data_IF_929345494482
#
_entry.id   IF_929345494482
#
_cell.length_a   1.000
_cell.length_b   1.000
_cell.length_c   1.000
_cell.angle_alpha   90.00
_cell.angle_beta   90.00
_cell.angle_gamma   90.00
#
_symmetry.space_group_name_H-M   'P 1'
#
loop_
_entity.id
_entity.type
_entity.pdbx_description
1 polymer ?
#
# COMPACT_ATOMS: atom_id res chain seq x y z
N UNK A 1 -3.67 -7.74 17.50
CA UNK A 1 -4.54 -8.38 16.09
C UNK A 1 -4.63 -7.81 15.45
N UNK A 2 -4.50 -6.31 15.11
CA UNK A 2 -4.92 -5.64 13.84
C UNK A 2 -3.91 -5.23 12.80
N UNK A 3 -4.44 -5.14 11.84
CA UNK A 3 -3.42 -5.35 10.28
C UNK A 3 -4.09 -6.13 9.28
N UNK A 4 -3.03 -6.18 8.79
CA UNK A 4 -3.42 -7.38 7.69
C UNK A 4 -2.50 -8.76 7.31
N UNK A 5 -3.29 -9.93 7.87
CA UNK A 5 -2.52 -11.56 7.57
C UNK A 5 -3.14 -12.35 6.12
N UNK A 6 -1.79 -12.87 5.83
CA UNK A 6 -1.67 -13.27 4.85
C UNK A 6 -1.04 -14.47 5.26
N UNK A 7 -1.89 -16.01 4.22
CA UNK A 7 -1.09 -17.31 4.24
C UNK A 7 -2.10 -18.32 3.71
N UNK A 8 -1.50 -19.74 4.19
CA UNK A 8 -2.57 -20.65 3.23
C UNK A 8 -3.71 -21.21 4.34
N UNK A 9 -4.65 -21.56 3.99
CA UNK A 9 -5.18 -22.98 5.01
C UNK A 9 -5.59 -24.43 4.30
N UNK A 10 -5.96 -24.92 5.42
CA UNK A 10 -6.26 -27.09 4.72
C UNK A 10 -7.73 -26.69 5.71
N UNK A 11 -8.20 -28.10 4.81
CA UNK A 11 -9.64 -28.37 5.68
C UNK A 11 -10.60 -28.77 4.71
N UNK A 12 -11.75 -29.07 4.61
CA UNK A 12 -12.53 -29.27 3.51
C UNK A 12 -12.15 -29.28 1.95
N UNK A 13 -11.23 -27.72 1.63
CA UNK A 13 -10.87 -27.63 1.08
C UNK A 13 -9.28 -26.68 0.76
N UNK A 14 -8.37 -26.48 0.36
CA UNK A 14 -6.98 -25.61 0.29
C UNK A 14 -6.78 -24.34 -0.44
N UNK A 15 -6.25 -23.66 0.14
CA UNK A 15 -6.60 -22.40 -0.77
C UNK A 15 -5.44 -21.33 0.04
N UNK A 16 -5.34 -19.86 -0.08
CA UNK A 16 -4.91 -19.13 0.31
C UNK A 16 -6.09 -18.43 0.98
N UNK A 17 -5.61 -17.69 2.39
CA UNK A 17 -6.32 -16.73 3.20
C UNK A 17 -6.04 -15.68 3.41
N UNK A 18 -6.52 -14.49 3.44
CA UNK A 18 -5.93 -12.76 3.56
C UNK A 18 -7.29 -12.70 4.61
N UNK A 19 -6.56 -12.05 6.19
CA UNK A 19 -7.37 -11.47 6.84
C UNK A 19 -7.07 -10.06 6.98
N UNK A 20 -7.97 -8.95 7.13
CA UNK A 20 -8.03 -7.94 7.11
C UNK A 20 -8.61 -6.94 8.84
N UNK A 21 -7.77 -6.80 9.59
CA UNK A 21 -8.52 -6.71 10.99
C UNK A 21 -8.25 -5.01 11.33
N UNK A 22 -9.10 -4.34 11.65
CA UNK A 22 -9.35 -3.33 12.49
C UNK A 22 -9.37 -3.32 13.58
N UNK A 23 -8.71 -2.40 14.72
CA UNK A 23 -9.38 -1.90 16.00
C UNK A 23 -9.46 -1.39 15.92
N UNK A 24 -10.96 -1.14 16.78
CA UNK A 24 -12.06 -0.37 17.62
C UNK A 24 -11.63 -0.07 19.04
N UNK A 25 -12.59 0.41 19.62
CA UNK A 25 -13.02 1.20 20.88
C UNK A 25 -12.87 0.06 21.65
N UNK A 26 -14.19 -0.65 21.81
CA UNK A 26 -13.90 -2.20 22.08
C UNK A 26 -13.71 -3.64 21.82
N UNK A 27 -13.62 -3.68 20.52
CA UNK A 27 -13.86 -4.67 19.89
C UNK A 27 -12.67 -4.79 18.37
N UNK A 28 -12.23 -5.59 17.83
CA UNK A 28 -11.71 -6.09 16.53
C UNK A 28 -12.98 -6.47 15.84
N UNK A 29 -12.66 -5.81 14.47
CA UNK A 29 -13.67 -5.87 13.14
C UNK A 29 -12.47 -6.13 11.98
N UNK A 30 -13.55 -7.10 10.59
CA UNK A 30 -12.88 -6.80 9.70
C UNK A 30 -13.16 -7.99 8.93
N UNK A 31 -12.91 -8.53 7.81
CA UNK A 31 -13.20 -9.26 6.60
C UNK A 31 -12.02 -10.39 6.61
N UNK A 32 -12.17 -11.48 6.29
CA UNK A 32 -11.19 -12.53 5.72
C UNK A 32 -11.61 -13.05 4.13
N UNK A 33 -11.09 -13.29 3.52
CA UNK A 33 -11.23 -13.32 1.92
C UNK A 33 -10.47 -15.17 1.75
N UNK A 34 -11.33 -16.19 1.83
CA UNK A 34 -10.50 -17.22 1.41
C UNK A 34 -10.79 -17.49 0.12
N UNK A 35 -9.56 -17.39 -0.86
CA UNK A 35 -9.34 -18.30 -1.79
C UNK A 35 -8.78 -19.90 -2.44
N UNK A 36 -9.59 -20.32 -3.44
CA UNK A 36 -10.09 -21.75 -3.70
C UNK A 36 -8.68 -21.99 -4.68
N UNK A 37 -7.69 -22.85 -4.41
CA UNK A 37 -7.03 -23.12 -5.00
C UNK A 37 -7.49 -24.52 -6.50
N UNK A 38 -8.70 -24.95 -5.61
CA UNK A 38 -9.55 -25.42 -6.78
C UNK A 38 -10.87 -24.44 -7.69
N UNK A 39 -10.64 -24.15 -8.85
CA UNK A 39 -11.59 -22.78 -9.90
C UNK A 39 -12.89 -23.89 -9.88
N UNK A 40 -13.38 -24.95 -9.39
CA UNK A 40 -14.77 -25.65 -9.22
C UNK A 40 -15.27 -24.88 -7.68
N UNK A 41 -14.44 -24.40 -7.24
CA UNK A 41 -15.14 -24.45 -5.78
C UNK A 41 -15.58 -22.65 -5.54
N UNK A 42 -16.21 -22.00 -5.30
CA UNK A 42 -16.41 -20.66 -5.08
C UNK A 42 -15.12 -19.90 -3.85
N UNK A 43 -14.15 -18.73 -4.07
CA UNK A 43 -13.62 -18.51 -3.31
C UNK A 43 -14.29 -17.23 -2.95
N UNK A 44 -14.44 -17.53 -1.22
CA UNK A 44 -15.28 -16.33 -0.48
C UNK A 44 -14.97 -15.70 0.32
N UNK A 45 -15.96 -14.48 1.07
CA UNK A 45 -15.29 -13.61 2.05
C UNK A 45 -16.61 -13.03 3.24
N UNK A 46 -16.03 -13.17 4.05
CA UNK A 46 -16.83 -13.03 5.43
C UNK A 46 -16.18 -11.81 6.14
N UNK A 47 -17.18 -11.08 6.41
CA UNK A 47 -17.07 -10.32 7.54
C UNK A 47 -17.15 -10.65 9.39
N UNK A 48 -16.58 -10.04 9.98
CA UNK A 48 -16.61 -10.38 11.51
C UNK A 48 -16.31 -9.19 12.49
N UNK A 49 -16.75 -9.72 13.59
CA UNK A 49 -16.49 -8.62 14.83
C UNK A 49 -16.37 -9.20 16.19
N UNK A 50 -15.37 -9.32 16.67
CA UNK A 50 -14.93 -9.70 18.04
C UNK A 50 -16.06 -9.06 19.05
N UNK A 51 -16.32 -9.59 20.51
CA UNK A 51 -17.10 -9.40 21.75
C UNK A 51 -16.28 -8.24 22.13
N UNK A 52 -15.20 -8.58 22.32
CA UNK A 52 -14.16 -7.38 22.83
C UNK A 52 -12.21 -7.81 22.29
N UNK A 53 -11.41 -6.95 22.84
CA UNK A 53 -9.85 -6.78 22.70
C UNK A 53 -9.24 -8.23 23.08
N UNK A 54 -9.67 -9.21 23.17
CA UNK A 54 -9.11 -10.75 23.99
C UNK A 54 -8.20 -11.22 22.65
N UNK A 55 -7.06 -11.81 22.89
CA UNK A 55 -6.42 -12.12 22.04
C UNK A 55 -6.90 -13.78 21.33
N UNK A 56 -8.05 -14.25 22.34
CA UNK A 56 -8.26 -15.54 22.17
C UNK A 56 -10.10 -15.22 22.18
N UNK A 57 -10.99 -15.42 20.96
CA UNK A 57 -11.81 -15.04 20.43
C UNK A 57 -12.44 -15.99 19.60
N UNK A 58 -14.25 -16.19 19.92
CA UNK A 58 -14.84 -16.82 19.26
C UNK A 58 -16.37 -15.94 18.16
N UNK A 59 -16.26 -16.43 17.21
CA UNK A 59 -17.35 -15.22 16.32
C UNK A 59 -18.32 -16.21 15.30
N UNK A 60 -19.22 -15.75 15.45
CA UNK A 60 -19.80 -16.44 14.42
C UNK A 60 -19.63 -14.99 13.16
N UNK A 61 -19.41 -15.79 11.78
CA UNK A 61 -19.42 -14.49 10.76
C UNK A 61 -20.89 -13.70 10.47
N UNK A 62 -20.49 -12.69 9.64
CA UNK A 62 -21.63 -12.03 9.02
C UNK A 62 -21.85 -13.29 7.79
N UNK A 63 -22.95 -12.75 6.99
CA UNK A 63 -23.09 -13.31 5.99
C UNK A 63 -21.71 -13.82 4.80
N UNK A 64 -21.50 -15.20 4.66
CA UNK A 64 -21.02 -15.38 3.40
C UNK A 64 -20.88 -14.92 2.44
N UNK A 65 -20.19 -14.22 1.40
CA UNK A 65 -19.97 -14.19 0.29
C UNK A 65 -19.62 -14.68 -1.22
N UNK A 66 -20.02 -14.75 -1.92
CA UNK A 66 -18.95 -15.81 -2.81
C UNK A 66 -18.33 -14.43 -3.76
N UNK A 67 -17.03 -14.88 -4.05
CA UNK A 67 -16.54 -13.68 -4.98
C UNK A 67 -16.66 -14.06 -6.09
N UNK A 68 -17.32 -13.30 -7.33
CA UNK A 68 -17.65 -14.07 -8.83
C UNK A 68 -16.62 -13.76 -9.57
N UNK A 69 -16.17 -15.06 -10.00
CA UNK A 69 -15.62 -15.30 -10.98
C UNK A 69 -14.96 -14.66 -12.11
N UNK A 70 -16.49 -14.00 -12.96
CA UNK A 70 -16.03 -13.22 -14.34
C UNK A 70 -15.78 -11.38 -13.91
N UNK A 71 -16.25 -10.83 -12.98
CA UNK A 71 -15.71 -9.97 -12.30
C UNK A 71 -14.86 -9.03 -10.98
N UNK A 72 -14.72 -10.58 -10.12
CA UNK A 72 -14.26 -10.40 -9.50
C UNK A 72 -15.12 -9.35 -7.48
N UNK A 73 -15.82 -9.08 -7.85
CA UNK A 73 -16.93 -8.61 -7.02
C UNK A 73 -17.41 -9.21 -6.45
N UNK A 74 -18.03 -8.84 -4.44
CA UNK A 74 -18.06 -10.40 -3.72
C UNK A 74 -19.90 -9.79 -3.71
N UNK A 75 -20.35 -10.85 -4.23
CA UNK A 75 -21.86 -11.18 -4.17
C UNK A 75 -22.55 -12.35 -3.70
N UNK A 76 -23.75 -12.39 -3.08
CA UNK A 76 -25.05 -13.07 -2.50
C UNK A 76 -24.49 -14.27 -3.73
N UNK A 77 -24.32 -15.52 -2.73
CA UNK A 77 -24.43 -17.01 -3.67
C UNK A 77 -25.25 -17.28 -4.96
N UNK A 78 -26.58 -16.75 -4.69
CA UNK A 78 -27.67 -16.50 -5.35
C UNK A 78 -27.55 -15.83 -6.98
N UNK A 79 -26.71 -15.25 -6.80
CA UNK A 79 -26.06 -14.69 -7.80
C UNK A 79 -25.17 -15.01 -9.03
N UNK A 80 -24.48 -15.65 -8.06
CA UNK A 80 -23.45 -16.70 -8.82
C UNK A 80 -23.38 -18.12 -8.72
N UNK A 81 -24.16 -18.62 -7.93
CA UNK A 81 -24.34 -20.22 -8.39
C UNK A 81 -24.78 -20.91 -10.08
N UNK A 82 -24.72 -20.19 -10.91
CA UNK A 82 -25.13 -20.67 -12.58
C UNK A 82 -23.33 -20.66 -12.82
N UNK A 83 -22.73 -20.56 -11.94
CA UNK A 83 -20.94 -20.65 -12.54
C UNK A 83 -20.42 -21.56 -12.01
N UNK A 84 -21.34 -22.32 -11.32
CA UNK A 84 -20.84 -24.05 -10.55
C UNK A 84 -22.02 -25.19 -10.54
N UNK A 85 -21.41 -25.90 -10.32
CA UNK A 85 -22.10 -27.08 -10.72
C UNK A 85 -23.03 -27.20 -9.91
N UNK A 86 -24.32 -27.79 -10.09
CA UNK A 86 -25.09 -27.77 -8.65
C UNK A 86 -25.48 -28.72 -7.36
N UNK A 87 -24.34 -29.37 -7.38
CA UNK A 87 -23.67 -30.17 -6.02
C UNK A 87 -22.75 -29.17 -5.12
N UNK A 88 -22.05 -27.75 -5.48
CA UNK A 88 -21.37 -26.38 -5.02
C UNK A 88 -22.68 -25.73 -4.65
N UNK A 89 -22.13 -25.34 -3.11
CA UNK A 89 -22.72 -24.22 -1.81
C UNK A 89 -21.90 -23.61 -1.41
N UNK A 90 -22.56 -22.67 -1.15
CA UNK A 90 -21.84 -21.54 0.03
C UNK A 90 -22.75 -21.74 0.87
N UNK A 91 -22.26 -21.69 2.36
CA UNK A 91 -22.49 -21.82 3.68
C UNK A 91 -22.76 -20.52 3.97
N UNK A 92 -24.41 -20.38 4.61
CA UNK A 92 -24.48 -18.49 4.83
C UNK A 92 -23.22 -17.75 6.11
N UNK A 93 -22.64 -18.55 6.78
CA UNK A 93 -21.80 -18.20 7.82
C UNK A 93 -21.60 -19.51 8.74
N UNK A 94 -19.86 -19.10 9.31
CA UNK A 94 -19.10 -20.02 9.82
C UNK A 94 -18.90 -19.33 11.08
N UNK A 95 -18.90 -20.38 12.09
CA UNK A 95 -18.18 -19.95 13.66
C UNK A 95 -16.55 -20.13 13.70
N UNK A 96 -16.00 -19.28 14.20
CA UNK A 96 -14.41 -19.44 14.19
C UNK A 96 -13.99 -19.35 14.86
N UNK A 97 -12.75 -19.90 15.84
CA UNK A 97 -12.03 -19.64 16.60
C UNK A 97 -10.80 -19.48 16.37
N UNK A 98 -10.41 -18.24 16.97
CA UNK A 98 -9.02 -17.39 16.33
C UNK A 98 -7.98 -17.22 17.95
N UNK A 99 -6.97 -17.10 17.82
CA UNK A 99 -5.95 -16.84 18.71
C UNK A 99 -4.56 -16.14 18.21
N UNK A 100 -4.68 -14.94 18.90
CA UNK A 100 -3.40 -14.38 18.63
C UNK A 100 -2.24 -14.21 19.55
N UNK A 101 -1.54 -15.18 19.19
CA UNK A 101 -0.55 -15.27 20.02
C UNK A 101 1.47 -15.10 19.37
N UNK A 102 1.66 -13.85 20.06
CA UNK A 102 3.01 -12.95 19.65
C UNK A 102 3.08 -13.02 18.25
N UNK A 103 3.55 -13.11 17.00
CA UNK A 103 3.60 -12.83 15.91
C UNK A 103 3.07 -13.79 14.74
N UNK A 104 1.41 -14.57 15.36
CA UNK A 104 0.97 -15.35 15.12
C UNK A 104 -0.62 -15.65 15.00
N UNK A 105 -1.24 -15.51 13.78
CA UNK A 105 -2.70 -15.26 14.25
C UNK A 105 -3.31 -16.81 13.66
N UNK A 106 -3.96 -17.70 14.85
CA UNK A 106 -4.41 -18.81 14.35
C UNK A 106 -5.86 -19.12 14.28
N UNK A 107 -6.45 -19.64 13.25
CA UNK A 107 -7.64 -19.67 13.03
C UNK A 107 -8.44 -20.80 12.92
N UNK A 108 -9.21 -21.40 13.43
CA UNK A 108 -10.23 -22.72 12.97
C UNK A 108 -12.00 -22.37 12.65
N UNK A 109 -12.40 -23.03 11.84
CA UNK A 109 -13.73 -22.90 11.50
C UNK A 109 -14.49 -23.97 10.93
N UNK A 110 -15.70 -23.87 11.80
CA UNK A 110 -16.67 -24.72 10.95
C UNK A 110 -18.06 -23.83 10.58
N UNK A 111 -18.29 -23.81 9.52
CA UNK A 111 -19.26 -23.61 8.25
C UNK A 111 -20.87 -24.40 9.27
N UNK A 112 -21.50 -23.60 8.83
CA UNK A 112 -23.05 -23.94 8.99
C UNK A 112 -23.42 -25.26 8.47
N UNK A 113 -23.20 -25.71 6.98
CA UNK A 113 -22.88 -27.02 7.03
C UNK A 113 -22.30 -27.77 6.60
N UNK A 114 -21.15 -27.86 7.75
CA UNK A 114 -20.14 -28.72 8.68
C UNK A 114 -18.72 -28.82 7.54
N UNK A 115 -18.59 -28.11 6.90
CA UNK A 115 -17.11 -27.69 6.28
C UNK A 115 -16.55 -26.85 7.22
N UNK A 116 -15.37 -27.64 7.62
CA UNK A 116 -14.49 -27.01 8.47
C UNK A 116 -12.71 -26.41 7.55
N UNK A 117 -12.12 -25.78 8.08
CA UNK A 117 -11.04 -25.39 8.27
C UNK A 117 -10.17 -24.97 9.11
N UNK A 118 -8.35 -24.70 9.18
CA UNK A 118 -7.67 -24.53 10.43
C UNK A 118 -6.89 -23.58 9.02
N UNK A 119 -5.86 -22.09 9.64
CA UNK A 119 -4.84 -21.74 9.26
C UNK A 119 -4.32 -21.06 10.44
N UNK A 120 -2.76 -20.68 10.38
CA UNK A 120 -1.74 -20.13 11.27
C UNK A 120 -1.12 -19.16 10.16
N UNK A 121 -1.40 -17.86 10.52
CA UNK A 121 -0.93 -16.66 9.66
C UNK A 121 0.28 -15.78 10.59
N UNK A 122 1.10 -15.72 9.69
CA UNK A 122 2.20 -15.23 10.22
C UNK A 122 1.96 -13.80 10.35
N UNK A 123 2.63 -12.60 11.14
CA UNK A 123 2.81 -10.94 11.59
C UNK A 123 3.05 -10.64 9.98
N UNK A 124 2.62 -9.84 9.17
CA UNK A 124 2.90 -8.85 8.23
C UNK A 124 4.45 -8.52 8.33
N UNK A 125 5.46 -9.01 7.41
CA UNK A 125 7.11 -7.98 8.27
C UNK A 125 7.00 -6.54 7.19
N UNK A 126 5.97 -5.97 6.91
CA UNK A 126 5.84 -4.30 6.43
C UNK A 126 6.61 -3.23 7.70
N UNK A 127 6.90 -3.54 8.73
CA UNK A 127 7.47 -3.08 9.93
C UNK A 127 8.69 -3.44 10.03
N UNK A 128 9.10 -4.84 9.56
CA UNK A 128 10.80 -4.86 9.34
C UNK A 128 11.61 -3.68 8.58
N UNK A 129 12.78 -4.18 8.96
CA UNK A 129 13.60 -3.54 7.83
C UNK A 129 13.74 -4.27 6.68
N UNK A 130 13.99 -3.35 5.40
CA UNK A 130 13.65 -3.87 4.07
C UNK A 130 14.68 -5.16 3.84
N UNK A 131 14.25 -6.13 3.00
CA UNK A 131 15.20 -7.13 2.75
C UNK A 131 15.82 -7.59 1.18
N UNK A 132 15.85 -5.73 0.84
CA UNK A 132 16.20 -5.87 -0.45
C UNK A 132 17.82 -5.26 0.01
N UNK A 133 18.24 -5.86 -1.04
CA UNK A 133 19.95 -5.61 -1.29
C UNK A 133 20.30 -4.41 -2.18
N UNK A 134 20.47 -3.72 -1.26
CA UNK A 134 20.78 -2.34 -2.06
C UNK A 134 21.97 -2.30 -2.50
N UNK A 135 21.79 -1.09 -3.95
CA UNK A 135 23.92 -0.68 -4.40
C UNK A 135 23.84 0.46 -3.63
N UNK A 136 24.97 -0.07 -2.84
CA UNK A 136 25.57 1.75 -1.78
C UNK A 136 26.12 1.94 -3.06
N UNK A 137 26.16 3.42 -3.39
CA UNK A 137 26.71 4.18 -4.22
C UNK A 137 26.73 5.24 -3.63
N UNK A 138 27.85 6.20 -4.32
CA UNK A 138 27.62 7.89 -4.03
C UNK A 138 27.15 8.71 -4.53
N UNK A 139 26.55 9.69 -4.72
CA UNK A 139 26.19 10.80 -5.44
C UNK A 139 26.79 11.42 -7.18
N UNK A 140 27.92 10.95 -7.29
CA UNK A 140 28.43 11.12 -8.77
C UNK A 140 28.16 10.03 -9.36
N UNK A 141 28.40 8.69 -9.09
CA UNK A 141 28.25 7.43 -9.48
C UNK A 141 26.10 7.17 -9.66
N UNK A 142 25.88 7.54 -8.77
CA UNK A 142 24.32 7.70 -8.81
C UNK A 142 24.05 8.56 -10.40
N UNK A 143 23.97 9.43 -9.89
CA UNK A 143 24.05 10.85 -11.45
C UNK A 143 24.54 9.63 -12.79
N UNK A 144 25.79 9.34 -12.73
CA UNK A 144 26.44 8.38 -13.84
C UNK A 144 25.58 7.33 -13.88
N UNK A 145 25.40 6.62 -13.18
CA UNK A 145 23.76 4.97 -13.55
C UNK A 145 22.45 5.48 -14.32
N UNK A 146 22.17 6.70 -13.10
CA UNK A 146 21.20 7.14 -13.37
C UNK A 146 20.78 7.50 -14.69
N UNK A 147 22.19 8.01 -15.84
CA UNK A 147 21.75 8.59 -16.97
C UNK A 147 21.78 7.44 -18.18
N UNK A 148 22.55 6.50 -17.31
CA UNK A 148 22.48 5.17 -18.13
C UNK A 148 21.17 3.99 -18.43
N UNK A 149 19.79 4.58 -17.67
CA UNK A 149 18.61 3.82 -17.54
C UNK A 149 17.98 4.76 -18.41
N UNK A 150 17.67 3.35 -19.86
CA UNK A 150 16.76 4.17 -20.88
C UNK A 150 15.16 3.94 -20.45
N UNK A 151 14.54 5.45 -20.89
CA UNK A 151 13.06 5.70 -21.12
C UNK A 151 12.46 5.76 -19.42
N UNK A 152 10.79 5.97 -20.02
CA UNK A 152 9.72 5.84 -18.91
C UNK A 152 9.34 4.49 -18.33
N UNK A 153 10.05 3.69 -18.68
CA UNK A 153 9.91 2.24 -17.90
C UNK A 153 9.75 2.50 -16.18
N UNK A 154 10.32 3.05 -15.74
CA UNK A 154 10.49 3.42 -14.23
C UNK A 154 10.47 4.51 -13.26
N UNK A 155 10.00 4.30 -12.28
CA UNK A 155 9.38 5.37 -11.24
C UNK A 155 10.33 5.19 -10.01
N UNK A 156 10.43 6.24 -9.07
CA UNK A 156 11.43 6.15 -8.26
C UNK A 156 10.90 6.56 -6.72
N UNK A 157 11.39 6.69 -5.78
CA UNK A 157 11.02 7.13 -4.45
C UNK A 157 11.97 6.93 -3.52
N UNK A 158 11.83 8.01 -2.87
CA UNK A 158 12.91 8.36 -2.15
C UNK A 158 12.56 8.31 -0.44
N UNK A 159 13.16 7.57 -0.02
CA UNK A 159 12.81 7.85 1.75
C UNK A 159 14.70 8.15 2.68
N UNK A 160 14.01 8.82 3.99
CA UNK A 160 15.41 9.27 4.55
C UNK A 160 16.14 7.48 5.58
N UNK A 161 15.37 6.34 5.41
CA UNK A 161 15.73 5.24 6.02
C UNK A 161 15.37 4.65 4.97
N UNK A 162 16.26 3.26 5.33
CA UNK A 162 15.89 1.86 3.98
C UNK A 162 14.62 1.17 4.90
N UNK A 163 13.44 1.63 5.16
CA UNK A 163 12.13 1.47 5.76
C UNK A 163 11.58 0.37 4.37
N UNK A 164 10.96 -0.62 4.65
CA UNK A 164 9.55 -1.26 4.18
C UNK A 164 8.85 -0.04 3.22
N UNK A 165 8.79 -0.38 1.99
CA UNK A 165 7.79 0.13 1.03
C UNK A 165 5.97 0.11 1.78
N UNK A 166 5.48 0.81 2.35
CA UNK A 166 4.31 0.68 2.93
C UNK A 166 3.50 2.21 2.67
N UNK A 167 2.19 1.66 2.72
CA UNK A 167 1.24 3.07 2.59
C UNK A 167 0.91 3.86 3.87
N UNK A 168 0.76 5.40 3.47
CA UNK A 168 0.29 5.77 5.29
C UNK A 168 -0.99 5.37 5.75
N UNK A 169 -1.92 4.43 5.25
CA UNK A 169 -3.06 4.10 5.39
C UNK A 169 -2.51 2.85 5.94
N UNK A 170 -1.83 1.93 5.65
CA UNK A 170 -1.50 0.62 6.59
C UNK A 170 -0.74 1.03 7.86
N UNK A 171 0.42 1.70 7.72
CA UNK A 171 0.83 2.57 8.86
C UNK A 171 0.19 3.32 9.98
N UNK A 172 -1.00 3.04 9.68
CA UNK A 172 -2.35 3.33 10.86
C UNK A 172 -1.78 1.96 11.41
N UNK A 173 -2.27 1.03 11.04
CA UNK A 173 -2.52 -0.36 11.51
C UNK A 173 -3.83 -0.76 11.09
N UNK A 174 -4.29 -0.12 9.96
CA UNK A 174 -5.97 -0.41 9.37
C UNK A 174 -5.62 -1.41 8.21
N UNK A 175 -6.32 -2.08 8.13
CA UNK A 175 -6.57 -3.04 6.66
C UNK A 175 -8.19 -3.05 5.98
N UNK A 176 -8.96 -2.92 6.49
CA UNK A 176 -10.51 -2.94 6.50
C UNK A 176 -10.50 -1.93 5.48
N UNK A 177 -10.02 -1.89 4.09
CA UNK A 177 -10.23 -0.76 3.32
C UNK A 177 -12.24 -0.73 2.87
N UNK A 178 -12.88 -1.98 3.17
CA UNK A 178 -14.55 -1.41 3.06
C UNK A 178 -14.97 -0.33 3.92
N UNK A 179 -14.58 -0.78 5.32
CA UNK A 179 -14.87 0.72 6.89
C UNK A 179 -13.69 1.72 6.06
N UNK A 180 -12.76 1.67 5.58
CA UNK A 180 -12.22 2.93 5.26
C UNK A 180 -12.76 3.83 4.15
N UNK A 181 -13.76 3.40 3.09
CA UNK A 181 -14.66 3.42 1.85
C UNK A 181 -15.57 4.16 2.65
N UNK A 182 -16.11 3.53 3.50
CA UNK A 182 -17.40 3.43 3.48
C UNK A 182 -17.58 4.16 4.87
N UNK A 183 -16.91 4.35 5.55
CA UNK A 183 -16.89 5.64 6.98
C UNK A 183 -16.21 7.21 6.81
N UNK A 184 -15.13 6.39 6.50
CA UNK A 184 -13.91 7.48 6.54
C UNK A 184 -13.58 8.26 5.25
N UNK A 185 -13.82 7.56 4.19
CA UNK A 185 -13.54 8.66 3.12
C UNK A 185 -15.01 9.17 2.82
N UNK A 186 -16.05 8.93 2.90
CA UNK A 186 -17.73 9.59 3.20
C UNK A 186 -17.45 10.29 4.18
N UNK A 187 -16.94 10.51 5.56
CA UNK A 187 -16.59 11.93 5.93
C UNK A 187 -15.88 12.60 5.54
N UNK A 188 -14.70 12.22 4.78
CA UNK A 188 -13.87 13.55 4.70
C UNK A 188 -14.36 14.21 3.68
N UNK A 189 -14.90 13.25 2.43
CA UNK A 189 -15.63 14.05 1.24
C UNK A 189 -16.53 15.13 1.39
N UNK A 190 -17.31 14.76 2.34
CA UNK A 190 -18.46 15.91 3.20
C UNK A 190 -17.72 16.84 3.44
N UNK A 191 -17.09 16.72 4.27
CA UNK A 191 -16.06 18.01 4.91
C UNK A 191 -15.16 18.83 3.96
N UNK A 192 -14.36 18.18 2.92
CA UNK A 192 -14.07 18.80 1.64
C UNK A 192 -14.64 19.51 0.89
N UNK A 193 -15.98 18.80 -0.03
CA UNK A 193 -16.73 19.34 -0.53
C UNK A 193 -16.74 20.82 -0.23
N UNK A 194 -16.86 21.51 0.90
CA UNK A 194 -17.04 23.00 1.06
C UNK A 194 -16.04 23.72 0.69
N UNK A 195 -14.61 22.95 1.02
CA UNK A 195 -13.49 23.52 1.04
C UNK A 195 -13.09 23.96 -0.72
N UNK A 196 -12.81 22.67 -1.50
CA UNK A 196 -12.73 22.81 -2.64
C UNK A 196 -13.41 23.12 -4.00
N UNK A 197 -13.05 24.08 -4.78
CA UNK A 197 -13.84 24.60 -5.74
C UNK A 197 -14.33 23.68 -6.96
N UNK A 198 -13.64 22.62 -6.86
CA UNK A 198 -14.34 21.01 -7.61
C UNK A 198 -14.97 20.32 -6.65
N UNK A 199 -16.23 20.18 -6.89
CA UNK A 199 -17.25 18.84 -6.17
C UNK A 199 -16.54 18.06 -6.64
N UNK A 200 -15.86 16.91 -6.46
CA UNK A 200 -15.63 14.91 -7.08
C UNK A 200 -16.57 14.18 -6.42
N UNK A 201 -17.02 13.49 -7.81
CA UNK A 201 -17.75 12.66 -7.66
C UNK A 201 -17.21 11.14 -7.88
N UNK A 202 -17.16 10.73 -6.60
CA UNK A 202 -16.87 9.39 -6.36
C UNK A 202 -17.22 8.19 -6.85
N UNK A 203 -18.25 8.08 -7.98
CA UNK A 203 -18.22 6.96 -8.45
C UNK A 203 -17.69 7.46 -9.99
N UNK A 204 -17.21 8.58 -10.42
CA UNK A 204 -16.83 8.21 -11.74
C UNK A 204 -15.37 8.33 -10.92
N UNK A 205 -14.35 6.88 -11.86
CA UNK A 205 -12.88 6.74 -11.63
C UNK A 205 -12.49 7.76 -11.99
N UNK A 206 -11.91 8.01 -12.38
CA UNK A 206 -10.85 9.02 -12.40
C UNK A 206 -11.12 10.72 -11.53
N UNK A 207 -12.56 10.70 -10.98
CA UNK A 207 -12.61 11.94 -10.27
C UNK A 207 -12.26 11.74 -8.44
N UNK A 208 -12.64 10.12 -8.33
CA UNK A 208 -12.67 9.08 -7.72
C UNK A 208 -11.09 9.22 -7.13
N UNK A 209 -10.18 9.12 -7.97
CA UNK A 209 -8.53 8.96 -8.24
C UNK A 209 -8.00 10.35 -7.98
N UNK A 210 -8.44 11.34 -8.48
CA UNK A 210 -8.39 12.68 -8.11
C UNK A 210 -8.37 13.17 -7.05
N UNK A 211 -9.33 12.79 -6.30
CA UNK A 211 -9.72 13.00 -4.86
C UNK A 211 -8.83 12.06 -4.05
N UNK A 212 -8.66 11.00 -3.87
CA UNK A 212 -7.50 10.20 -3.32
C UNK A 212 -5.96 10.86 -3.15
N UNK A 213 -5.87 11.62 -4.96
CA UNK A 213 -4.20 12.09 -4.86
C UNK A 213 -3.92 13.44 -3.84
N UNK A 214 -5.26 13.86 -3.78
CA UNK A 214 -5.61 15.59 -3.51
C UNK A 214 -5.64 15.04 -1.94
N UNK A 215 -6.17 14.38 -1.01
CA UNK A 215 -6.66 14.04 0.08
C UNK A 215 -4.82 13.66 0.75
N UNK A 216 -4.03 12.17 0.06
CA UNK A 216 -2.99 12.16 -0.14
C UNK A 216 -1.69 12.53 0.45
N UNK A 217 -1.76 14.32 -0.27
CA UNK A 217 -0.53 15.35 -0.98
C UNK A 217 -0.63 16.45 0.33
N UNK A 218 -2.08 16.24 0.83
CA UNK A 218 -2.59 17.17 2.47
C UNK A 218 -2.63 16.34 3.61
N UNK A 219 -2.19 14.86 3.54
CA UNK A 219 -1.28 14.12 4.58
C UNK A 219 -2.64 13.67 4.91
N UNK A 220 -3.48 13.22 4.24
CA UNK A 220 -4.76 11.97 4.79
C UNK A 220 -4.07 10.25 4.24
N UNK A 221 -3.80 9.49 5.42
CA UNK A 221 -3.55 8.15 5.29
C UNK A 221 -4.61 7.21 4.03
N UNK A 222 -3.88 7.23 3.02
CA UNK A 222 -4.50 6.76 2.21
C UNK A 222 -4.07 5.12 1.93
N UNK A 223 -4.17 4.16 0.97
CA UNK A 223 -4.02 3.27 0.44
C UNK A 223 -3.07 3.09 -0.97
N UNK A 224 -2.54 4.64 -1.06
CA UNK A 224 -1.81 5.42 -2.01
C UNK A 224 -0.23 5.05 -1.58
N UNK A 225 0.81 4.94 -2.29
CA UNK A 225 2.07 5.06 -2.12
C UNK A 225 2.66 6.04 -3.24
N UNK A 226 3.35 7.14 -2.81
CA UNK A 226 3.59 7.60 -3.91
C UNK A 226 5.36 7.50 -4.84
N UNK A 227 5.03 8.10 -6.17
CA UNK A 227 6.66 7.83 -6.38
C UNK A 227 6.68 9.24 -7.46
N UNK A 228 8.13 9.15 -8.34
CA UNK A 228 7.81 9.94 -9.28
C UNK A 228 8.90 9.57 -10.63
N UNK A 229 8.34 9.92 -11.67
CA UNK A 229 9.50 9.91 -12.98
C UNK A 229 10.76 10.41 -12.56
N UNK A 230 11.12 11.30 -11.48
CA UNK A 230 12.36 12.15 -11.93
C UNK A 230 13.14 11.43 -10.57
N UNK A 231 14.39 11.00 -11.12
CA UNK A 231 15.29 9.93 -10.06
C UNK A 231 16.01 11.40 -9.28
N UNK A 232 16.09 12.51 -10.13
CA UNK A 232 16.67 13.79 -9.14
C UNK A 232 15.34 14.50 -7.70
N UNK A 233 14.06 13.85 -8.17
CA UNK A 233 13.19 14.28 -7.13
C UNK A 233 12.99 13.19 -6.39
N UNK A 234 13.15 12.25 -6.58
CA UNK A 234 13.28 10.67 -5.40
C UNK A 234 14.55 11.25 -4.57
N UNK A 235 15.65 11.64 -5.20
CA UNK A 235 16.80 12.31 -3.99
C UNK A 235 17.01 13.11 -3.53
N UNK A 236 15.55 14.38 -4.12
CA UNK A 236 15.50 15.35 -2.90
C UNK A 236 14.52 15.11 -1.70
N UNK A 237 13.21 14.05 -2.36
CA UNK A 237 12.58 13.08 -0.63
C UNK A 237 13.35 12.62 -0.07
N UNK A 238 14.36 11.86 -0.64
CA UNK A 238 15.19 11.57 0.27
C UNK A 238 16.44 11.33 1.50
N UNK A 239 16.55 12.81 0.92
CA UNK A 239 17.26 13.36 1.87
C UNK A 239 16.94 15.12 2.38
N UNK A 240 14.99 14.94 1.91
CA UNK A 240 14.28 15.96 2.63
C UNK A 240 14.11 15.51 4.24
N UNK A 241 14.37 16.82 5.03
CA UNK A 241 13.84 16.67 6.59
C UNK A 241 14.76 16.14 7.56
N UNK A 242 15.90 15.81 6.76
CA UNK A 242 17.99 15.58 7.45
C UNK A 242 17.56 16.89 8.01
N UNK A 243 18.01 17.16 9.27
CA UNK A 243 18.58 18.13 9.93
C UNK A 243 20.26 18.20 9.58
N UNK A 244 20.90 19.42 9.90
CA UNK A 244 22.25 19.21 9.66
C UNK A 244 22.88 18.53 10.99
N UNK A 245 22.60 18.69 12.14
CA UNK A 245 22.88 18.03 13.21
C UNK A 245 23.20 16.08 12.65
N UNK A 246 21.92 15.64 12.18
CA UNK A 246 21.52 14.45 12.24
C UNK A 246 22.88 14.09 10.71
N UNK A 247 23.33 14.95 9.82
CA UNK A 247 24.76 14.63 9.01
C UNK A 247 25.77 14.29 9.53
N UNK A 248 25.92 15.86 10.34
CA UNK A 248 26.89 15.61 11.17
C UNK A 248 27.43 14.58 12.07
N UNK A 249 26.34 14.31 12.91
CA UNK A 249 26.78 12.85 13.01
C UNK A 249 26.20 11.73 12.65
N UNK A 250 26.00 11.82 11.25
CA UNK A 250 25.61 10.24 10.53
C UNK A 250 27.02 9.56 10.87
N UNK A 251 26.67 8.25 11.04
CA UNK A 251 27.65 7.13 11.13
C UNK A 251 27.86 7.02 9.63
N UNK A 252 28.91 6.28 9.09
CA UNK A 252 29.37 5.98 7.70
C UNK A 252 28.53 4.69 7.06
N UNK A 253 27.74 3.77 7.97
CA UNK A 253 26.26 3.14 7.76
C UNK A 253 25.60 4.11 7.47
N UNK A 254 24.91 5.24 7.93
CA UNK A 254 23.67 5.91 7.23
C UNK A 254 23.72 6.13 6.01
N UNK A 255 22.35 5.35 5.54
CA UNK A 255 22.03 5.70 4.21
C UNK A 255 20.48 6.32 3.99
N UNK A 256 20.63 7.01 3.25
CA UNK A 256 19.19 7.23 2.04
C UNK A 256 19.00 6.48 1.34
N UNK A 257 17.48 6.14 1.27
CA UNK A 257 17.55 5.13 0.00
C UNK A 257 16.76 5.38 -1.17
N UNK A 258 17.13 5.33 -2.23
CA UNK A 258 16.05 5.59 -3.05
C UNK A 258 15.87 4.35 -4.36
N UNK A 259 14.51 4.14 -4.08
CA UNK A 259 13.85 2.62 -4.47
C UNK A 259 13.40 2.70 -6.34
N UNK A 260 13.88 1.83 -7.01
CA UNK A 260 13.73 1.99 -8.14
C UNK A 260 12.88 1.14 -8.75
N UNK A 261 11.33 1.12 -9.53
CA UNK A 261 10.37 0.01 -9.87
C UNK A 261 10.07 0.22 -11.35
N UNK A 262 10.27 -0.96 -11.60
CA UNK A 262 10.44 -0.97 -13.02
C UNK A 262 8.72 -1.08 -13.73
N UNK A 263 8.17 -0.27 -13.21
CA UNK A 263 6.44 -0.17 -14.10
C UNK A 263 6.34 -0.25 -15.09
N UNK A 264 6.91 -0.38 -16.08
CA UNK A 264 6.66 -0.92 -17.68
C UNK A 264 6.80 -2.19 -18.06
N UNK A 265 7.71 -2.73 -17.12
CA UNK A 265 7.60 -4.50 -16.80
C UNK A 265 6.69 -4.59 -16.00
N UNK A 266 6.07 -4.14 -15.04
CA UNK A 266 5.30 -4.44 -14.22
C UNK A 266 4.03 -4.08 -14.64
N UNK A 267 3.55 -3.26 -15.40
CA UNK A 267 2.41 -2.98 -16.46
C UNK A 267 2.23 -3.88 -17.36
N UNK A 268 3.21 -4.40 -18.29
CA UNK A 268 3.10 -5.45 -18.98
C UNK A 268 2.97 -7.11 -18.40
N UNK A 269 2.83 -7.46 -17.22
CA UNK A 269 2.81 -8.75 -16.69
C UNK A 269 1.60 -8.78 -15.74
N UNK A 270 0.92 -7.79 -15.49
CA UNK A 270 0.09 -7.58 -14.61
C UNK A 270 -1.32 -6.71 -15.04
N UNK A 271 -2.45 -6.91 -14.66
CA UNK A 271 -3.49 -6.28 -15.26
C UNK A 271 -3.53 -4.92 -14.36
N UNK A 272 -3.70 -4.08 -14.44
CA UNK A 272 -4.37 -3.07 -13.28
C UNK A 272 -5.60 -3.43 -12.55
N UNK A 273 -5.42 -3.28 -11.13
CA UNK A 273 -6.37 -3.09 -10.68
C UNK A 273 -6.96 -1.62 -10.09
N UNK A 274 -7.70 -1.24 -10.04
CA UNK A 274 -7.91 0.45 -9.81
C UNK A 274 -9.25 0.22 -9.09
N UNK A 275 -10.06 -0.71 -8.59
CA UNK A 275 -10.88 -1.02 -7.44
C UNK A 275 -9.88 -1.35 -6.18
N UNK A 276 -10.31 -0.54 -5.17
CA UNK A 276 -9.62 -0.82 -4.06
C UNK A 276 -10.21 -2.02 -3.35
N UNK A 277 -11.47 -2.75 -3.15
CA UNK A 277 -12.22 -3.38 -2.97
C UNK A 277 -11.96 -4.83 -3.70
N UNK A 278 -11.20 -4.62 -4.39
CA UNK A 278 -10.64 -5.98 -5.37
C UNK A 278 -10.46 -7.01 -4.31
N UNK A 279 -11.41 -8.34 -4.01
CA UNK A 279 -10.62 -9.35 -3.33
C UNK A 279 -8.92 -9.18 -2.78
N UNK A 280 -8.49 -9.61 -4.38
CA UNK A 280 -7.16 -10.25 -4.73
C UNK A 280 -5.89 -9.10 -4.34
N UNK A 281 -4.86 -9.61 -4.06
CA UNK A 281 -3.67 -8.55 -3.44
C UNK A 281 -3.58 -8.20 -4.85
N UNK A 282 -3.32 -6.50 -4.57
CA UNK A 282 -2.68 -5.61 -6.22
C UNK A 282 -2.09 -4.64 -5.47
N UNK A 283 -1.26 -4.49 -6.47
CA UNK A 283 -0.54 -3.37 -6.88
C UNK A 283 -0.45 -2.80 -7.93
N UNK A 284 -0.60 -1.26 -8.42
CA UNK A 284 -1.71 -0.93 -9.62
C UNK A 284 -0.88 0.62 -9.86
N UNK A 285 -0.03 1.17 -10.81
CA UNK A 285 0.44 2.47 -10.65
C UNK A 285 -0.70 3.32 -11.73
N UNK A 286 -1.05 4.02 -10.67
CA UNK A 286 -2.22 4.79 -11.30
C UNK A 286 -2.00 6.37 -11.79
N UNK A 287 -2.38 6.55 -12.66
CA UNK A 287 -2.00 7.99 -13.33
C UNK A 287 -3.70 8.44 -12.99
N UNK A 288 -3.59 9.47 -12.35
CA UNK A 288 -4.82 10.21 -11.35
C UNK A 288 -4.62 11.90 -12.21
N UNK A 289 -5.52 12.63 -12.49
CA UNK A 289 -5.99 13.90 -12.32
C UNK A 289 -5.88 14.64 -11.99
N UNK A 290 -4.51 15.78 -12.03
CA UNK A 290 -4.26 16.97 -11.66
C UNK A 290 -5.38 17.64 -11.23
N UNK A 291 -6.68 17.30 -10.11
CA UNK A 291 -7.79 18.58 -9.72
C UNK A 291 -7.13 18.91 -8.78
N UNK A 292 -6.76 20.15 -8.81
CA UNK A 292 -6.35 21.23 -7.59
C UNK A 292 -5.11 20.68 -6.73
N UNK A 293 -4.70 20.24 -7.74
CA UNK A 293 -3.00 19.19 -7.30
C UNK A 293 -1.75 20.01 -7.61
N UNK A 294 -1.63 21.02 -6.90
CA UNK A 294 -0.39 22.02 -7.75
C UNK A 294 0.83 21.36 -7.55
N UNK A 295 1.19 20.00 -6.98
CA UNK A 295 2.32 19.37 -6.41
C UNK A 295 2.85 18.52 -8.02
N UNK A 296 1.82 17.81 -8.11
CA UNK A 296 1.85 16.91 -9.00
C UNK A 296 3.09 16.99 -10.39
N UNK A 297 2.79 18.59 -11.18
CA UNK A 297 3.54 18.43 -12.01
C UNK A 297 5.30 18.54 -11.65
N UNK A 298 5.42 19.60 -10.45
CA UNK A 298 7.16 20.13 -10.40
C UNK A 298 7.06 18.55 -9.54
N UNK A 299 6.34 17.70 -8.83
CA UNK A 299 6.71 16.17 -8.27
C UNK A 299 7.18 15.61 -9.28
N UNK A 300 6.73 15.64 -10.64
CA UNK A 300 6.50 14.48 -11.34
C UNK A 300 5.92 13.32 -10.83
N UNK A 301 4.85 13.02 -10.09
CA UNK A 301 4.18 12.86 -9.44
C UNK A 301 3.43 11.46 -10.29
N UNK A 302 3.78 10.31 -9.52
CA UNK A 302 2.48 8.88 -10.00
C UNK A 302 2.30 8.67 -8.19
N UNK A 303 1.54 7.80 -8.32
CA UNK A 303 1.05 6.98 -7.62
C UNK A 303 0.73 5.59 -7.56
N UNK A 304 1.09 4.87 -6.72
CA UNK A 304 0.50 3.49 -6.61
C UNK A 304 -0.34 3.34 -5.74
N UNK A 305 -1.35 2.49 -6.11
CA UNK A 305 -2.81 1.91 -5.51
C UNK A 305 -2.90 0.22 -4.96
N UNK A 306 -2.70 0.37 -3.89
CA UNK A 306 -2.89 -1.32 -3.27
C UNK A 306 -3.78 -1.36 -1.97
N UNK A 307 -4.07 -2.52 -1.76
CA UNK A 307 -4.59 -3.42 -0.75
C UNK A 307 -3.47 -4.06 -0.04
N UNK A 308 -2.91 -3.93 -0.03
CA UNK A 308 -1.14 -4.79 0.47
C UNK A 308 -0.77 -3.98 1.51
N UNK A 309 -0.32 -4.60 3.11
CA UNK A 309 0.79 -3.67 3.55
C UNK A 309 2.17 -4.23 3.45
N UNK A 310 2.59 -4.97 3.26
CA UNK A 310 3.64 -5.62 2.55
C UNK A 310 4.11 -5.67 0.98
N UNK A 311 4.21 -4.38 0.42
CA UNK A 311 4.40 -4.31 -0.49
C UNK A 311 5.43 -4.96 -1.21
N UNK A 312 6.71 -4.79 -0.67
CA UNK A 312 7.76 -5.50 -0.66
C UNK A 312 7.83 -7.08 -1.27
N UNK A 313 7.57 -7.73 0.09
CA UNK A 313 7.50 -9.00 0.05
C UNK A 313 6.43 -9.66 -1.29
N UNK A 314 5.24 -8.56 -1.34
CA UNK A 314 4.07 -9.12 -2.82
C UNK A 314 4.98 -8.86 -3.84
N UNK A 315 5.53 -7.75 -4.59
CA UNK A 315 6.41 -7.17 -5.64
C UNK A 315 7.57 -9.13 -5.87
N UNK A 316 8.47 -9.30 -4.66
CA UNK A 316 9.17 -10.18 -4.21
C UNK A 316 8.40 -11.66 -5.13
N UNK A 317 7.11 -11.70 -4.56
CA UNK A 317 6.70 -12.80 -4.58
C UNK A 317 6.89 -13.21 -6.52
N UNK A 318 6.62 -12.43 -7.09
CA UNK A 318 6.65 -12.49 -8.88
C UNK A 318 7.95 -12.45 -9.72
N UNK A 319 9.04 -11.93 -8.56
CA UNK A 319 10.18 -12.17 -9.22
C UNK A 319 10.94 -13.13 -9.08
N UNK A 320 11.82 -13.48 -10.24
CA UNK A 320 12.63 -14.76 -11.05
C UNK A 320 14.17 -14.39 -11.15
N UNK A 321 15.30 -15.05 -10.92
CA UNK A 321 16.79 -14.58 -11.19
C UNK A 321 16.74 -13.78 -12.53
N UNK A 322 15.75 -13.81 -13.82
CA UNK A 322 15.85 -13.35 -14.67
C UNK A 322 14.56 -12.29 -15.10
N UNK A 323 14.05 -11.59 -13.06
CA UNK A 323 13.44 -10.27 -13.34
C UNK A 323 12.86 -10.13 -12.31
N UNK A 324 13.50 -8.85 -12.33
CA UNK A 324 13.61 -7.88 -11.11
C UNK A 324 12.40 -6.78 -11.00
N UNK A 325 11.40 -6.58 -10.34
CA UNK A 325 10.58 -5.25 -10.39
C UNK A 325 11.38 -4.13 -9.84
N UNK A 326 11.51 -4.66 -8.88
CA UNK A 326 11.96 -3.53 -7.51
C UNK A 326 13.45 -4.14 -7.32
N UNK A 327 14.09 -2.33 -6.86
CA UNK A 327 15.65 -2.64 -6.30
C UNK A 327 15.77 -1.15 -5.53
N UNK A 328 16.78 -1.09 -4.99
CA UNK A 328 17.63 -0.25 -4.03
C UNK A 328 18.76 0.28 -4.07
N UNK A 329 19.09 1.76 -4.37
CA UNK A 329 20.17 2.79 -4.21
C UNK A 329 20.00 2.60 -2.85
N UNK A 330 21.50 3.22 -2.30
CA UNK A 330 21.49 3.85 -0.60
C UNK A 330 22.50 4.77 -1.12
N UNK A 331 22.16 5.98 -0.98
CA UNK A 331 23.30 7.18 -0.42
C UNK A 331 23.43 7.34 0.61
N UNK A 332 24.73 7.96 1.32
CA UNK A 332 25.25 8.04 2.51
C UNK A 332 24.74 9.37 2.88
N UNK A 333 24.07 9.43 4.35
CA UNK A 333 23.81 10.69 4.55
C UNK A 333 24.38 11.59 4.61
N UNK A 334 25.87 11.56 4.56
CA UNK A 334 26.95 12.49 4.85
C UNK A 334 26.89 13.28 3.49
N UNK A 335 26.07 12.71 2.00
CA UNK A 335 26.55 13.14 0.98
C UNK A 335 25.48 14.31 0.66
N UNK A 336 24.24 14.78 2.09
CA UNK A 336 22.61 15.68 1.71
C UNK A 336 23.28 16.72 1.11
N UNK A 337 24.54 17.29 1.82
CA UNK A 337 24.74 18.97 1.60
C UNK A 337 25.05 18.95 -0.24
N UNK A 338 26.07 17.93 -0.44
CA UNK A 338 26.74 18.20 -1.59
C UNK A 338 25.28 17.86 -2.59
N UNK A 339 24.51 17.03 -2.53
CA UNK A 339 23.16 16.49 -3.24
C UNK A 339 22.26 17.26 -3.31
N UNK A 340 21.84 18.57 -1.99
CA UNK A 340 20.63 19.12 -1.95
C UNK A 340 21.19 20.07 -2.96
N UNK A 341 22.80 20.16 -2.52
CA UNK A 341 23.03 22.23 -3.49
C UNK A 341 23.52 21.63 -5.26
N UNK A 342 23.25 20.83 -5.57
CA UNK A 342 23.07 19.93 -6.96
C UNK A 342 21.74 20.13 -7.15
N UNK A 343 20.79 19.90 -6.81
CA UNK A 343 19.28 19.87 -7.05
C UNK A 343 18.75 21.11 -7.26
N UNK A 344 19.29 21.70 -6.59
CA UNK A 344 18.82 23.28 -6.38
C UNK A 344 19.61 23.59 -7.14
N UNK A 345 20.28 23.76 -8.04
CA UNK A 345 21.14 24.39 -9.68
C UNK A 345 20.59 23.46 -10.29
N UNK A 346 19.98 22.08 -10.48
CA UNK A 346 18.81 21.67 -11.53
C UNK A 346 16.88 22.63 -10.94
N UNK A 347 16.62 23.02 -10.26
CA UNK A 347 15.55 23.83 -9.78
C UNK A 347 14.85 22.69 -9.30
N UNK A 348 15.51 21.92 -8.38
CA UNK A 348 14.60 20.88 -7.41
C UNK A 348 14.87 21.27 -5.82
N UNK A 349 13.89 22.46 -5.59
CA UNK A 349 14.07 23.18 -4.15
C UNK A 349 12.51 22.84 -3.79
N UNK A 350 12.55 23.04 -2.11
CA UNK A 350 11.16 23.03 -1.34
C UNK A 350 10.29 23.69 -1.72
N UNK A 351 10.71 24.83 -2.57
CA UNK A 351 9.40 25.75 -3.00
C UNK A 351 8.98 25.68 -4.30
N UNK A 352 9.75 24.99 -5.21
CA UNK A 352 9.45 23.87 -6.39
C UNK A 352 8.52 22.77 -6.19
N UNK A 353 8.75 22.64 -5.30
CA UNK A 353 8.14 20.60 -5.25
C UNK A 353 7.09 21.21 -4.16
N UNK A 354 6.92 22.00 -3.67
CA UNK A 354 5.63 22.33 -2.57
C UNK A 354 5.02 23.52 -3.16
N UNK A 355 4.62 23.76 -3.80
CA UNK A 355 4.41 25.31 -4.14
C UNK A 355 3.11 26.19 -3.33
N UNK A 356 3.08 27.12 -2.37
CA UNK A 356 3.00 28.23 -1.81
C UNK A 356 3.60 28.55 -1.02
N UNK A 357 3.01 29.07 -0.15
CA UNK A 357 3.94 30.16 1.69
C UNK A 357 4.86 28.62 2.39
N UNK A 358 4.54 27.71 2.10
CA UNK A 358 5.04 26.82 2.90
C UNK A 358 6.14 25.91 2.15
N UNK A 359 6.40 25.23 1.45
CA UNK A 359 7.60 25.42 0.08
C UNK A 359 8.49 26.21 -0.02
N UNK A 360 8.10 27.77 -0.05
CA UNK A 360 8.27 28.99 0.01
C UNK A 360 9.23 29.30 1.15
N UNK A 361 8.72 29.42 2.65
CA UNK A 361 8.96 29.66 3.76
C UNK A 361 10.28 28.28 3.80
N UNK A 362 9.64 26.83 4.01
CA UNK A 362 11.32 26.03 3.70
C UNK A 362 12.60 26.29 2.93
N UNK A 363 12.20 26.76 1.74
CA UNK A 363 13.23 26.90 1.16
C UNK A 363 14.38 27.95 1.66
N UNK A 364 13.86 29.14 2.10
CA UNK A 364 14.16 30.46 2.31
C UNK A 364 14.55 29.67 3.82
N UNK A 365 14.29 28.91 4.88
CA UNK A 365 14.41 28.37 6.03
C UNK A 365 15.90 27.25 5.45
N UNK A 366 16.27 26.83 4.77
CA UNK A 366 17.05 25.52 4.39
C UNK A 366 18.13 26.89 3.74
N UNK A 367 18.03 27.93 3.01
CA UNK A 367 19.07 28.52 2.24
C UNK A 367 19.82 29.91 3.46
N UNK A 368 18.71 30.40 4.35
CA UNK A 368 19.67 31.57 5.13
C UNK A 368 19.68 30.73 6.50
N UNK A 369 19.45 30.10 6.84
CA UNK A 369 19.32 29.22 8.22
C UNK A 369 20.53 28.21 8.40
N UNK A 370 21.34 27.58 9.25
CA UNK A 370 22.11 26.73 9.44
C UNK A 370 21.20 25.35 10.30
N UNK A 371 20.10 24.84 9.61
CA UNK A 371 19.36 23.63 10.36
C UNK A 371 19.04 22.37 9.44
#
# INVERSE_FOLDING_TARGET
>A
MKGQWIGKYTGASTGSIIVNIDELSSYFQGIAYLFEDNKNIPSVAAYFRTIDKNNEFQVRTGQIKAINPSNGFLEPWINIKQYYSEDVFVSDYAYVHGACTGDTLTLTWTSERGASGSCTLPRSQADQPSNLVARGIDWDKYKADISSLKGSSFIFRGQNKPSRLRTSFHRTGRADLERFLDEDIQSLHRHLSSRTRHVFNLEVPNENGAFFNLVQHHGYPTPLLDWTYSPYVAAFFAYRGLSKEQVENALPTDKVRIYVFNQGMWKSDLKPITNLLNPSLHLSVGEFMAIENERMIPQQATSTVTNIDDIESYIKSFESPAKTYLSAIDLPVRDRDKVIQELRYMGITAGSMFPGLDGACEELKERNFEI
#
